data_IF_314963823351
#
_entry.id   IF_314963823351
#
_cell.length_a   1.000
_cell.length_b   1.000
_cell.length_c   1.000
_cell.angle_alpha   90.00
_cell.angle_beta   90.00
_cell.angle_gamma   90.00
#
_symmetry.space_group_name_H-M   'P 1'
#
loop_
_entity.id
_entity.type
_entity.pdbx_description
1 polymer ?
#
# COMPACT_ATOMS: atom_id res chain seq x y z
N UNK A 1 -2.66 -11.98 -2.40
CA UNK A 1 -2.20 -10.76 -2.94
C UNK A 1 -2.28 -10.64 -4.67
N UNK A 2 -1.64 -12.05 -5.40
CA UNK A 2 -1.39 -11.94 -6.70
C UNK A 2 -2.82 -11.80 -7.79
N UNK A 3 -4.04 -11.86 -7.41
CA UNK A 3 -5.21 -11.02 -8.17
C UNK A 3 -5.05 -10.07 -7.99
N UNK A 4 -4.61 -9.17 -7.00
CA UNK A 4 -4.51 -8.12 -7.31
C UNK A 4 -3.64 -7.35 -8.29
N UNK A 5 -2.62 -7.84 -8.42
CA UNK A 5 -1.50 -7.49 -9.41
C UNK A 5 -1.78 -8.42 -10.45
N UNK A 6 -2.91 -9.25 -10.93
CA UNK A 6 -3.43 -9.53 -12.19
C UNK A 6 -5.03 -9.04 -12.78
N UNK A 7 -5.37 -8.20 -11.69
CA UNK A 7 -6.26 -7.38 -12.03
C UNK A 7 -5.89 -6.46 -13.41
N UNK A 8 -6.68 -6.61 -14.51
CA UNK A 8 -6.91 -5.82 -15.82
C UNK A 8 -8.11 -4.82 -15.87
N UNK A 9 -8.48 -3.99 -15.70
CA UNK A 9 -9.41 -2.74 -15.50
C UNK A 9 -8.97 -1.52 -15.98
N UNK A 10 -9.61 -0.77 -15.65
CA UNK A 10 -10.04 0.60 -15.97
C UNK A 10 -9.36 1.73 -14.24
N UNK A 11 -9.29 0.44 -13.47
CA UNK A 11 -8.95 1.27 -12.22
C UNK A 11 -7.55 1.06 -11.99
N UNK A 12 -7.22 2.14 -11.03
CA UNK A 12 -5.88 2.56 -10.62
C UNK A 12 -5.44 2.20 -9.36
N UNK A 13 -4.64 1.19 -9.12
CA UNK A 13 -4.59 0.70 -7.43
C UNK A 13 -3.28 1.26 -7.14
N UNK A 14 -3.36 1.75 -5.86
CA UNK A 14 -2.36 2.04 -4.87
C UNK A 14 -2.09 1.52 -3.95
N UNK A 15 -1.37 0.85 -3.98
CA UNK A 15 -0.85 -0.28 -3.03
C UNK A 15 0.91 -0.15 -2.22
N UNK A 16 0.51 0.39 -0.57
CA UNK A 16 1.46 0.37 0.77
C UNK A 16 1.77 -0.95 1.19
N UNK A 17 2.78 -1.03 1.52
CA UNK A 17 3.46 -2.26 1.92
C UNK A 17 4.17 -1.20 3.13
N UNK A 18 3.56 -2.07 4.58
CA UNK A 18 4.01 -0.89 5.94
C UNK A 18 3.29 -2.22 6.72
N UNK A 19 3.77 -1.56 8.36
CA UNK A 19 3.34 -2.26 9.58
C UNK A 19 3.67 -1.68 10.75
N UNK A 20 2.50 -1.57 11.35
CA UNK A 20 2.82 -0.67 12.76
C UNK A 20 3.75 -0.50 13.26
N UNK A 21 5.02 -1.32 13.31
CA UNK A 21 5.92 -1.34 14.11
C UNK A 21 6.72 -0.56 13.36
N UNK A 22 6.92 -0.29 12.24
CA UNK A 22 7.54 0.87 11.08
C UNK A 22 7.36 2.43 11.13
N UNK A 23 7.91 3.03 12.09
CA UNK A 23 7.72 4.09 11.86
C UNK A 23 7.94 4.97 10.83
N UNK A 24 8.87 4.71 9.54
CA UNK A 24 8.51 6.04 8.47
C UNK A 24 7.42 5.34 7.77
N UNK A 25 7.08 4.12 7.49
CA UNK A 25 5.44 3.64 7.36
C UNK A 25 4.60 4.17 7.86
N UNK A 26 4.25 4.48 9.40
CA UNK A 26 3.47 4.85 9.79
C UNK A 26 3.08 6.18 9.45
N UNK A 27 4.41 7.17 9.10
CA UNK A 27 4.11 8.48 9.49
C UNK A 27 3.84 9.16 7.54
N UNK A 28 3.63 8.13 6.99
CA UNK A 28 3.02 8.71 5.58
C UNK A 28 1.77 8.06 5.42
N UNK A 29 1.48 6.98 6.42
CA UNK A 29 -0.32 6.78 6.38
C UNK A 29 -1.37 7.95 5.85
N UNK A 30 -1.13 8.98 6.47
CA UNK A 30 -1.72 10.04 6.05
C UNK A 30 -1.90 10.73 4.80
N UNK A 31 -0.95 10.36 3.93
CA UNK A 31 -1.22 10.98 2.90
C UNK A 31 -2.04 9.83 1.56
N UNK A 32 -1.91 8.48 1.87
CA UNK A 32 -2.51 7.22 1.74
C UNK A 32 -4.20 7.56 2.36
N UNK A 33 -4.33 7.95 3.56
CA UNK A 33 -5.81 8.44 3.31
C UNK A 33 -6.82 9.38 2.73
N UNK A 34 -5.92 10.52 2.96
CA UNK A 34 -6.11 11.82 1.76
C UNK A 34 -6.18 11.46 0.96
N UNK A 35 -5.46 10.68 -0.24
CA UNK A 35 -5.37 10.05 -1.38
C UNK A 35 -7.03 9.24 -1.49
N UNK A 36 -7.35 8.51 -0.54
CA UNK A 36 -8.14 7.58 -0.71
C UNK A 36 -9.61 8.70 -0.30
N UNK A 37 -9.62 9.57 0.15
CA UNK A 37 -10.68 10.36 0.46
C UNK A 37 -11.20 11.24 -0.99
N UNK A 38 -10.09 11.51 -1.04
CA UNK A 38 -10.10 12.49 -2.58
C UNK A 38 -10.78 11.74 -3.65
N UNK A 39 -9.81 10.96 -4.04
CA UNK A 39 -10.75 9.54 -5.28
C UNK A 39 -11.61 9.16 -4.67
N UNK A 40 -12.61 9.15 -3.54
CA UNK A 40 -13.49 8.81 -3.49
C UNK A 40 -14.94 8.80 -4.51
N UNK A 41 -15.33 7.82 -4.20
CA UNK A 41 -16.33 7.50 -5.64
C UNK A 41 -15.89 7.19 -7.48
N UNK A 42 -14.39 7.11 -7.59
CA UNK A 42 -13.64 7.45 -8.74
C UNK A 42 -13.22 5.68 -8.73
N UNK A 43 -12.59 5.51 -10.05
CA UNK A 43 -11.85 4.11 -10.21
C UNK A 43 -10.55 4.09 -9.90
N UNK A 44 -10.50 4.42 -8.18
CA UNK A 44 -9.20 4.21 -8.05
C UNK A 44 -9.51 3.64 -6.11
N UNK A 45 -8.52 2.52 -5.92
CA UNK A 45 -8.17 1.61 -4.75
C UNK A 45 -6.93 2.28 -3.86
N UNK A 46 -7.31 2.56 -2.79
CA UNK A 46 -6.02 2.41 -2.00
C UNK A 46 -5.77 1.20 -1.21
N UNK A 47 -4.67 0.45 -1.17
CA UNK A 47 -4.66 -0.72 -0.13
C UNK A 47 -3.74 -1.00 0.81
N UNK A 48 -3.50 -0.49 1.65
CA UNK A 48 -2.95 -0.97 2.77
C UNK A 48 -2.38 -2.47 3.24
N UNK A 49 -1.43 -3.05 2.52
CA UNK A 49 -0.71 -4.51 2.81
C UNK A 49 0.24 -4.10 3.90
N UNK A 50 -0.28 -5.06 5.45
CA UNK A 50 0.19 -5.04 6.61
C UNK A 50 1.17 -6.17 6.66
N UNK A 51 2.44 -5.90 6.61
CA UNK A 51 3.24 -7.09 7.17
C UNK A 51 4.12 -7.18 8.56
N UNK A 52 2.52 -7.18 9.46
CA UNK A 52 2.61 -7.14 11.03
C UNK A 52 2.57 -8.85 10.89
N UNK A 53 3.41 -8.81 12.35
CA UNK A 53 3.13 -10.47 12.65
C UNK A 53 1.47 -10.90 12.92
N UNK A 54 1.58 -12.04 12.62
CA UNK A 54 0.28 -13.05 12.76
C UNK A 54 0.28 -13.04 14.61
N UNK A 55 0.56 -12.95 15.16
CA UNK A 55 0.54 -12.25 16.57
C UNK A 55 -0.32 -11.49 16.65
N UNK A 56 0.31 -10.27 16.36
CA UNK A 56 0.06 -8.88 16.93
C UNK A 56 -1.14 -8.52 15.70
N UNK A 57 -2.07 -9.19 14.99
CA UNK A 57 -3.12 -8.85 14.49
C UNK A 57 -4.29 -8.30 14.97
N UNK A 58 -4.48 -9.10 16.11
CA UNK A 58 -6.01 -8.81 17.20
C UNK A 58 -5.59 -7.66 17.88
N UNK A 59 -4.24 -7.56 18.49
CA UNK A 59 -3.93 -6.58 19.71
C UNK A 59 -3.11 -5.47 18.96
N UNK A 60 -2.41 -5.47 18.10
CA UNK A 60 -1.93 -4.34 17.51
C UNK A 60 -2.13 -3.32 16.48
N UNK A 61 -2.71 -4.21 14.80
CA UNK A 61 -2.89 -4.16 14.16
C UNK A 61 -4.21 -3.41 13.92
N UNK A 62 -5.54 -4.08 14.75
CA UNK A 62 -6.67 -3.86 14.89
C UNK A 62 -6.97 -2.36 15.52
N UNK A 63 -6.21 -2.88 16.24
CA UNK A 63 -6.18 -1.33 17.40
C UNK A 63 -5.22 -0.33 16.81
N UNK A 64 -4.76 -0.36 16.05
CA UNK A 64 -4.30 0.53 15.60
C UNK A 64 -4.78 1.75 14.43
N UNK A 65 -5.49 0.07 13.77
CA UNK A 65 -6.17 0.75 12.55
C UNK A 65 -7.94 1.28 13.12
N UNK A 66 -8.16 0.85 14.54
CA UNK A 66 -9.28 1.76 14.78
C UNK A 66 -8.76 2.82 15.66
N UNK A 67 -7.61 3.04 16.00
CA UNK A 67 -7.45 4.64 16.81
C UNK A 67 -7.23 5.67 15.67
N UNK A 68 -6.29 5.41 14.49
CA UNK A 68 -6.30 6.23 13.91
C UNK A 68 -7.23 6.33 12.89
N UNK A 69 -8.25 5.48 12.98
CA UNK A 69 -9.57 5.66 11.70
C UNK A 69 -9.36 5.66 10.58
N UNK A 70 -8.71 4.02 10.20
CA UNK A 70 -8.13 3.88 8.88
C UNK A 70 -8.99 3.78 7.92
N UNK A 71 -9.25 4.43 6.73
CA UNK A 71 -10.28 4.22 6.06
C UNK A 71 -10.25 3.30 4.55
N UNK A 72 -8.89 3.54 4.55
CA UNK A 72 -8.21 2.53 3.28
C UNK A 72 -8.65 1.04 3.26
N UNK A 73 -8.44 0.45 2.27
CA UNK A 73 -8.55 -0.98 2.56
C UNK A 73 -7.42 -1.44 3.45
N UNK A 74 -7.68 -2.01 4.13
CA UNK A 74 -6.20 -2.68 5.04
C UNK A 74 -5.96 -4.34 4.70
N UNK A 75 -5.10 -4.99 4.09
CA UNK A 75 -5.42 -6.41 3.79
C UNK A 75 -3.80 -6.50 4.43
N UNK A 76 -4.05 -8.21 4.84
CA UNK A 76 -2.60 -8.69 6.18
C UNK A 76 -1.82 -9.79 4.84
N UNK A 77 -0.73 -9.52 5.32
CA UNK A 77 0.31 -10.32 3.92
C UNK A 77 0.87 -11.42 5.18
N UNK A 78 0.54 -12.61 4.97
CA UNK A 78 0.38 -14.17 5.86
C UNK A 78 1.78 -15.01 5.24
N UNK A 79 1.80 -14.40 4.25
CA UNK A 79 2.38 -15.70 3.31
C UNK A 79 3.67 -16.35 3.95
N UNK A 80 3.86 -16.97 4.57
CA UNK A 80 5.45 -17.58 4.81
C UNK A 80 6.60 -17.50 3.84
N UNK A 81 6.03 -17.39 2.51
CA UNK A 81 6.87 -17.59 1.29
C UNK A 81 6.95 -16.19 0.79
N UNK A 82 7.66 -15.22 1.73
CA UNK A 82 8.18 -14.14 1.58
C UNK A 82 8.32 -13.32 0.67
N UNK A 83 9.92 -14.21 0.03
CA UNK A 83 10.50 -14.00 -1.04
C UNK A 83 9.86 -14.23 -2.20
N UNK A 84 8.87 -15.14 -2.21
CA UNK A 84 8.69 -15.08 -3.93
C UNK A 84 7.32 -14.03 -4.21
N UNK A 85 6.76 -13.55 -2.94
CA UNK A 85 5.78 -12.22 -2.91
C UNK A 85 6.73 -10.82 -3.52
N UNK A 86 8.10 -10.84 -2.78
CA UNK A 86 8.77 -9.74 -2.73
C UNK A 86 9.33 -9.57 -4.73
N UNK A 87 9.67 -10.59 -4.97
CA UNK A 87 10.00 -10.53 -6.52
C UNK A 87 8.95 -10.27 -7.67
N UNK A 88 7.34 -10.68 -7.24
CA UNK A 88 6.01 -10.56 -7.92
C UNK A 88 5.85 -9.02 -7.75
N UNK A 89 6.19 -8.61 -6.47
CA UNK A 89 5.84 -6.86 -6.60
C UNK A 89 7.16 -6.06 -7.44
N UNK A 90 8.18 -6.57 -7.24
CA UNK A 90 9.44 -5.63 -8.02
C UNK A 90 10.43 -6.16 -7.60
N UNK A 91 10.79 -6.77 -8.75
CA UNK A 91 12.17 -7.81 -9.07
C UNK A 91 13.44 -6.83 -8.11
N UNK A 92 13.60 -5.41 -7.94
CA UNK A 92 14.38 -4.68 -7.63
C UNK A 92 14.66 -4.74 -6.09
N UNK A 93 13.48 -5.26 -5.53
CA UNK A 93 12.02 -4.99 -3.82
C UNK A 93 13.27 -6.24 -3.09
N UNK A 94 13.95 -5.16 -2.16
CA UNK A 94 14.68 -6.48 -1.02
C UNK A 94 14.18 -6.57 -0.02
N UNK A 95 12.57 -6.24 -0.13
CA UNK A 95 11.67 -6.27 1.27
C UNK A 95 11.53 -5.35 2.11
N UNK A 96 12.40 -4.33 2.17
CA UNK A 96 12.27 -2.90 3.34
C UNK A 96 11.31 -2.16 2.72
N UNK A 97 10.68 -1.83 4.05
CA UNK A 97 9.51 -0.61 4.16
C UNK A 97 9.79 0.61 5.01
N UNK A 98 8.86 1.19 4.17
CA UNK A 98 7.85 1.69 3.62
C UNK A 98 8.24 1.04 1.93
N UNK A 99 7.58 0.72 1.19
CA UNK A 99 6.89 0.41 -0.22
C UNK A 99 5.82 1.24 -0.86
N UNK A 100 5.79 1.97 -2.10
CA UNK A 100 4.60 1.76 -2.89
C UNK A 100 4.70 1.70 -4.10
N UNK A 101 3.63 0.84 -4.57
CA UNK A 101 3.69 0.22 -6.10
C UNK A 101 2.12 0.91 -6.88
N UNK A 102 2.28 1.93 -7.68
CA UNK A 102 0.83 2.32 -8.17
C UNK A 102 0.97 1.27 -9.73
N UNK A 103 -0.38 1.39 -10.11
CA UNK A 103 -0.56 0.51 -11.19
C UNK A 103 -1.71 0.97 -11.70
N UNK A 104 -1.73 0.83 -13.19
CA UNK A 104 -3.19 0.90 -13.90
C UNK A 104 -2.87 -0.45 -15.16
N UNK A 105 -3.92 -0.23 -16.05
CA UNK A 105 -3.94 -1.58 -16.88
C UNK A 105 -2.48 -1.29 -17.71
N UNK A 106 -2.25 -0.06 -18.10
CA UNK A 106 -0.92 0.02 -18.85
C UNK A 106 0.42 0.63 -18.43
N UNK A 107 0.57 1.19 -17.23
CA UNK A 107 1.64 1.48 -16.57
C UNK A 107 2.00 1.12 -14.95
N UNK A 108 2.69 1.51 -14.74
CA UNK A 108 3.45 1.03 -13.53
C UNK A 108 4.39 1.50 -13.17
N UNK A 109 4.56 1.60 -11.54
CA UNK A 109 5.64 3.07 -10.85
C UNK A 109 5.24 1.82 -9.71
N UNK A 110 7.19 2.10 -9.13
CA UNK A 110 7.33 1.47 -7.88
C UNK A 110 8.12 2.34 -7.40
N UNK A 111 7.66 2.90 -6.13
CA UNK A 111 8.44 3.74 -4.88
C UNK A 111 8.97 2.76 -4.11
N UNK A 112 10.62 2.88 -4.20
CA UNK A 112 11.03 1.72 -2.61
C UNK A 112 11.65 2.71 -1.85
N UNK A 113 10.90 4.10 -1.17
CA UNK A 113 11.36 4.58 -0.42
C UNK A 113 10.11 5.62 0.42
N UNK A 114 9.88 6.13 1.47
CA UNK A 114 9.10 7.19 2.08
C UNK A 114 8.48 8.08 1.28
N UNK A 115 7.60 8.62 1.23
CA UNK A 115 6.94 9.24 0.07
C UNK A 115 7.42 10.55 1.66
N UNK A 116 7.95 12.02 0.15
CA UNK A 116 8.56 13.15 0.88
C UNK A 116 6.72 13.95 1.57
N UNK A 117 6.11 13.52 1.07
CA UNK A 117 4.72 14.51 1.12
C UNK A 117 3.71 14.31 0.05
N UNK A 118 1.99 14.65 0.33
CA UNK A 118 1.35 14.14 -0.34
C UNK A 118 0.99 14.63 -1.96
N UNK A 119 1.89 15.50 -2.08
CA UNK A 119 1.73 16.15 -3.45
C UNK A 119 2.56 14.91 -4.18
N UNK A 120 3.75 14.22 -3.63
CA UNK A 120 4.65 13.15 -4.77
C UNK A 120 3.88 12.65 -4.65
N UNK A 121 2.92 11.87 -3.69
CA UNK A 121 1.94 10.79 -3.86
C UNK A 121 1.23 11.11 -5.42
N UNK A 122 0.13 12.55 -5.32
CA UNK A 122 -0.35 12.49 -6.01
C UNK A 122 0.15 12.70 -7.59
N UNK A 123 0.75 13.22 -7.52
CA UNK A 123 1.58 13.28 -8.41
C UNK A 123 2.16 11.91 -9.50
N UNK A 124 2.30 11.27 -8.90
CA UNK A 124 2.94 9.21 -9.11
C UNK A 124 1.59 9.16 -9.51
N UNK A 125 0.25 9.16 -9.04
CA UNK A 125 -0.84 8.81 -9.41
C UNK A 125 -1.49 9.34 -10.63
N UNK A 126 -0.97 10.99 -10.86
CA UNK A 126 -1.10 11.34 -12.04
C UNK A 126 -0.79 10.76 -13.55
N UNK A 127 0.22 10.82 -13.04
CA UNK A 127 1.20 10.01 -14.19
C UNK A 127 0.73 8.63 -14.74
N UNK A 128 0.08 8.12 -13.64
CA UNK A 128 -0.31 6.34 -14.12
C UNK A 128 -1.45 6.34 -14.21
N UNK A 129 -2.58 6.84 -14.02
CA UNK A 129 -4.03 7.24 -14.05
C UNK A 129 -4.52 7.09 -15.43
#
# INVERSE_FOLDING_TARGET
LAPIFEKQNDTTYVINFWATWCKPCVEELPYFEQLHERFAGEKMRVILVSLDFERDLETKLTQFVEQNQLKSEVKVLLDGNYNEWIDKVDPDWGGAIPVTVVYSAAKRQFIGQQLANYEELESVVAAIR
#
